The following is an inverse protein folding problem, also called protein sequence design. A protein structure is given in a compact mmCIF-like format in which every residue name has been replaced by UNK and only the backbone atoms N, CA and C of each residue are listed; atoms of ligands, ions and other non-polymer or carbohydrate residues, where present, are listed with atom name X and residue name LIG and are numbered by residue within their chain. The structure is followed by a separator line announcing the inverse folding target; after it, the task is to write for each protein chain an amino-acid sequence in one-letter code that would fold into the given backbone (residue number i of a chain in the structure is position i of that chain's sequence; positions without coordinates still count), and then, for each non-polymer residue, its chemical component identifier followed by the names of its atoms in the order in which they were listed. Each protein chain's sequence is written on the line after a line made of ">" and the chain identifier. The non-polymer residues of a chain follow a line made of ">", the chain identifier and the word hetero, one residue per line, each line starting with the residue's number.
data_IF_021327002999
#
_entry.id   IF_021327002999
#
_cell.length_a   1.000
_cell.length_b   1.000
_cell.length_c   1.000
_cell.angle_alpha   90.00
_cell.angle_beta   90.00
_cell.angle_gamma   90.00
#
_symmetry.space_group_name_H-M   'P 1'
#
loop_
_entity.id
_entity.type
_entity.pdbx_description
1 polymer ?
#
# COMPACT_ATOMS: atom_id res chain seq x y z
N UNK A 1 13.13 8.36 13.89
CA UNK A 1 12.67 9.21 12.69
C UNK A 1 13.62 10.69 12.90
N UNK A 2 13.05 11.64 13.48
CA UNK A 2 13.03 13.13 12.94
C UNK A 2 14.53 13.39 13.03
N UNK A 3 15.11 13.38 14.22
CA UNK A 3 16.23 12.99 14.47
C UNK A 3 16.98 12.67 13.30
N UNK A 4 16.88 11.16 13.17
CA UNK A 4 17.54 10.53 12.29
C UNK A 4 17.84 10.92 10.97
N UNK A 5 16.62 11.72 10.32
CA UNK A 5 16.21 12.06 9.15
C UNK A 5 17.47 13.65 8.70
N UNK A 6 17.02 14.17 10.17
CA UNK A 6 17.72 15.53 10.15
C UNK A 6 19.36 15.17 10.40
N UNK A 7 20.12 13.81 9.81
CA UNK A 7 20.91 13.91 10.56
C UNK A 7 21.91 14.15 11.81
N UNK A 8 21.41 13.85 12.84
CA UNK A 8 21.11 13.91 14.23
C UNK A 8 21.27 12.41 15.05
N UNK A 9 22.02 12.88 16.26
CA UNK A 9 21.73 11.39 17.17
C UNK A 9 20.34 10.90 17.86
N UNK A 10 20.09 9.84 17.50
CA UNK A 10 18.99 9.82 17.30
C UNK A 10 18.01 9.34 18.82
N UNK A 11 18.13 10.99 19.11
CA UNK A 11 17.74 10.87 20.23
C UNK A 11 16.64 12.47 20.11
N UNK A 12 15.27 12.45 21.08
CA UNK A 12 14.59 13.71 20.83
C UNK A 12 13.68 14.03 21.99
N UNK A 13 13.42 15.11 21.93
CA UNK A 13 12.47 15.83 23.54
C UNK A 13 11.14 15.86 22.97
N UNK A 14 10.05 15.20 23.80
CA UNK A 14 8.51 15.48 23.65
C UNK A 14 8.26 16.07 24.31
N UNK A 15 7.31 17.22 23.52
CA UNK A 15 6.31 18.45 24.72
C UNK A 15 5.23 18.09 24.02
N UNK A 16 4.22 18.46 24.98
CA UNK A 16 2.68 18.62 24.22
C UNK A 16 2.32 20.52 24.08
N UNK A 17 1.82 20.86 23.07
CA UNK A 17 1.45 22.56 23.09
C UNK A 17 0.01 22.40 23.51
N UNK A 18 0.08 22.90 24.59
CA UNK A 18 -1.22 22.87 25.82
C UNK A 18 -1.57 24.69 25.90
N UNK A 19 -3.13 24.89 25.68
CA UNK A 19 -3.61 26.31 25.68
C UNK A 19 -3.07 26.41 27.66
N UNK A 20 -3.38 27.87 28.01
CA UNK A 20 -2.89 28.64 29.16
C UNK A 20 -3.98 28.07 30.03
N UNK A 21 -5.13 27.20 29.85
CA UNK A 21 -6.15 26.35 30.79
C UNK A 21 -5.44 24.93 31.14
N UNK A 22 -4.80 24.64 30.53
CA UNK A 22 -4.04 23.05 30.37
C UNK A 22 -4.74 22.50 29.14
N UNK A 23 -5.46 22.56 28.45
CA UNK A 23 -6.48 22.02 27.30
C UNK A 23 -5.25 22.04 26.28
N UNK A 24 -5.11 20.56 25.39
CA UNK A 24 -4.32 20.57 24.56
C UNK A 24 -4.49 20.98 22.98
N UNK A 25 -3.53 21.89 22.52
CA UNK A 25 -4.14 22.91 21.20
C UNK A 25 -4.29 21.81 20.39
N UNK A 26 -5.39 22.08 19.77
CA UNK A 26 -5.98 21.73 18.42
C UNK A 26 -5.39 21.77 17.12
N UNK A 27 -5.89 21.56 15.79
CA UNK A 27 -5.13 21.53 14.63
C UNK A 27 -5.04 23.09 14.44
N UNK A 28 -5.67 23.66 14.75
CA UNK A 28 -6.28 25.25 14.17
C UNK A 28 -5.17 26.00 15.21
N UNK A 29 -5.43 25.62 16.37
CA UNK A 29 -4.69 26.51 17.37
C UNK A 29 -3.41 26.40 16.87
N UNK A 30 -2.71 24.53 16.75
CA UNK A 30 -1.31 24.20 16.15
C UNK A 30 -0.56 24.81 14.83
N UNK A 31 -1.69 25.48 13.88
CA UNK A 31 -1.14 26.30 13.11
C UNK A 31 -0.68 27.62 13.30
N UNK A 32 -1.55 28.24 13.94
CA UNK A 32 -1.72 29.56 14.53
C UNK A 32 0.06 29.59 15.19
N UNK A 33 0.07 28.94 16.47
CA UNK A 33 0.88 28.73 16.97
C UNK A 33 2.31 28.33 16.09
N UNK A 34 2.68 27.72 15.37
CA UNK A 34 3.49 27.69 14.58
C UNK A 34 4.13 28.68 13.59
N UNK A 35 2.87 29.63 12.98
CA UNK A 35 3.51 30.41 12.09
C UNK A 35 3.58 31.63 12.83
N UNK A 36 2.98 31.96 14.23
CA UNK A 36 3.32 32.63 15.25
C UNK A 36 5.02 32.48 15.85
N UNK A 37 5.51 31.42 16.13
CA UNK A 37 6.81 31.28 16.71
C UNK A 37 7.63 30.54 15.12
N UNK A 38 7.44 30.46 14.09
CA UNK A 38 8.20 30.34 13.24
C UNK A 38 8.44 28.98 12.49
N UNK A 39 7.80 28.26 13.25
CA UNK A 39 7.81 26.50 13.43
C UNK A 39 7.50 26.18 12.93
N UNK A 40 8.18 24.48 12.36
CA UNK A 40 8.11 23.76 11.30
C UNK A 40 6.87 22.88 11.89
N UNK A 41 5.72 22.72 11.08
CA UNK A 41 4.97 22.07 11.17
C UNK A 41 4.60 20.58 10.22
N UNK A 42 4.39 19.45 10.36
CA UNK A 42 4.01 18.28 9.65
C UNK A 42 3.21 17.16 10.37
N UNK A 43 2.81 16.76 9.65
CA UNK A 43 1.89 15.86 10.38
C UNK A 43 2.34 14.22 10.09
N UNK A 44 2.09 12.96 11.00
CA UNK A 44 2.65 11.43 10.85
C UNK A 44 2.70 11.10 9.46
N UNK A 45 1.21 11.95 8.86
CA UNK A 45 1.11 11.17 7.19
C UNK A 45 2.18 11.22 6.00
N UNK A 46 2.47 12.77 6.52
CA UNK A 46 3.68 13.09 5.75
C UNK A 46 4.86 12.73 5.90
N UNK A 47 5.23 12.45 7.46
CA UNK A 47 6.63 11.82 7.89
C UNK A 47 6.70 10.32 7.20
N UNK A 48 5.13 9.75 7.29
CA UNK A 48 5.32 8.79 6.41
C UNK A 48 5.54 8.23 5.05
N UNK A 49 4.96 8.95 4.35
CA UNK A 49 5.19 9.19 2.76
C UNK A 49 6.26 9.60 2.55
N UNK A 50 7.03 10.66 3.13
CA UNK A 50 8.39 10.93 2.55
C UNK A 50 9.55 9.86 2.97
N UNK A 51 9.33 8.88 3.92
CA UNK A 51 9.85 7.66 4.21
C UNK A 51 9.85 7.17 3.47
N UNK A 52 8.57 6.32 3.21
CA UNK A 52 8.42 5.30 1.82
C UNK A 52 8.41 5.69 0.34
N UNK A 53 8.75 6.99 0.44
CA UNK A 53 9.01 7.36 -1.00
C UNK A 53 10.95 7.05 -1.20
N UNK A 54 11.75 7.21 -0.13
CA UNK A 54 13.35 7.26 0.24
C UNK A 54 13.54 6.15 0.67
N UNK A 55 13.41 5.14 1.68
CA UNK A 55 13.74 4.32 1.62
C UNK A 55 13.08 2.80 1.15
N UNK A 56 13.99 2.04 1.05
CA UNK A 56 13.50 0.43 0.29
C UNK A 56 13.12 0.10 1.74
N UNK A 57 11.54 -0.43 1.90
CA UNK A 57 11.18 -1.09 3.06
C UNK A 57 10.54 -2.31 2.52
N UNK A 58 10.93 -2.92 1.72
CA UNK A 58 10.61 -3.63 0.95
C UNK A 58 11.75 -5.12 0.73
N UNK A 59 11.92 -6.14 1.14
CA UNK A 59 13.15 -7.40 1.23
C UNK A 59 12.60 -8.33 0.49
N UNK A 60 13.06 -8.27 -0.53
CA UNK A 60 12.89 -10.14 -1.37
C UNK A 60 13.15 -10.92 -0.24
N UNK A 61 12.43 -11.74 -0.01
CA UNK A 61 12.91 -12.91 0.52
C UNK A 61 12.85 -14.69 -0.29
N UNK A 62 12.05 -14.46 -0.98
CA UNK A 62 12.28 -15.77 -1.86
C UNK A 62 11.85 -15.62 -3.23
N UNK A 63 12.26 -16.45 -4.07
CA UNK A 63 11.71 -16.28 -5.60
C UNK A 63 11.98 -17.97 -6.07
N UNK A 64 10.76 -18.14 -7.21
CA UNK A 64 10.51 -19.53 -7.30
C UNK A 64 9.43 -19.46 -8.57
N UNK A 65 9.30 -20.59 -8.89
CA UNK A 65 8.10 -20.77 -10.56
C UNK A 65 7.13 -21.24 -9.29
N UNK A 66 5.97 -21.20 -9.41
CA UNK A 66 4.89 -21.73 -8.98
C UNK A 66 3.84 -22.01 -10.22
N UNK A 67 2.95 -23.35 -10.34
CA UNK A 67 2.14 -23.46 -11.59
C UNK A 67 0.50 -22.88 -10.88
N UNK A 68 0.26 -21.81 -11.19
CA UNK A 68 -1.37 -21.06 -10.73
C UNK A 68 -2.53 -21.81 -11.70
N UNK A 69 -3.74 -21.69 -11.32
CA UNK A 69 -5.01 -22.12 -11.87
C UNK A 69 -4.94 -21.35 -13.52
N UNK A 70 -4.04 -20.37 -14.01
CA UNK A 70 -3.77 -19.72 -15.33
C UNK A 70 -2.49 -20.17 -16.07
N UNK A 71 -1.69 -20.67 -15.77
CA UNK A 71 -0.55 -21.17 -15.80
C UNK A 71 0.55 -20.82 -14.92
N UNK A 72 1.66 -21.35 -15.34
CA UNK A 72 3.62 -21.22 -14.67
C UNK A 72 3.70 -19.36 -14.57
N UNK A 73 3.71 -18.92 -13.47
CA UNK A 73 3.94 -17.60 -13.08
C UNK A 73 5.56 -17.76 -12.14
N UNK A 74 6.12 -16.55 -11.84
CA UNK A 74 7.47 -16.30 -10.97
C UNK A 74 6.69 -15.89 -9.68
N UNK A 75 7.00 -16.14 -8.33
CA UNK A 75 6.46 -16.10 -7.12
C UNK A 75 7.17 -15.35 -6.50
N UNK A 76 7.80 -14.23 -5.78
CA UNK A 76 8.33 -13.25 -5.46
C UNK A 76 7.84 -13.15 -4.02
N UNK A 77 8.17 -13.58 -3.07
CA UNK A 77 7.87 -12.92 -1.45
C UNK A 77 8.43 -11.74 -0.92
N UNK A 78 7.84 -11.28 -0.26
CA UNK A 78 8.21 -9.74 0.13
C UNK A 78 8.25 -9.37 1.21
N UNK A 79 9.18 -9.57 2.52
CA UNK A 79 8.70 -8.97 3.92
C UNK A 79 9.22 -7.29 3.98
N UNK A 80 8.60 -6.43 5.01
CA UNK A 80 8.50 -5.33 5.45
C UNK A 80 8.90 -5.32 6.91
N UNK A 81 9.47 -4.42 7.06
CA UNK A 81 10.04 -4.08 8.67
C UNK A 81 8.48 -3.90 9.97
N UNK A 82 7.26 -3.90 8.90
CA UNK A 82 6.42 -3.60 9.49
C UNK A 82 5.52 -4.44 9.87
N UNK A 83 5.78 -5.58 9.23
CA UNK A 83 5.03 -6.74 9.49
C UNK A 83 5.59 -7.98 9.30
N UNK A 84 5.60 -9.07 9.90
CA UNK A 84 5.82 -10.64 10.45
C UNK A 84 5.33 -11.70 9.22
N UNK A 85 4.39 -10.98 8.57
CA UNK A 85 3.98 -11.74 7.30
C UNK A 85 4.59 -11.77 6.10
N UNK A 86 4.54 -12.07 5.16
CA UNK A 86 5.32 -12.33 3.91
C UNK A 86 4.36 -11.69 3.02
N UNK A 87 4.69 -10.91 2.02
CA UNK A 87 3.65 -10.69 1.39
C UNK A 87 4.24 -11.57 -0.56
N UNK A 88 3.32 -11.71 -1.62
CA UNK A 88 3.65 -12.32 -2.52
C UNK A 88 3.05 -11.48 -3.22
N UNK A 89 3.87 -11.44 -4.46
CA UNK A 89 3.88 -11.34 -6.07
C UNK A 89 4.10 -12.21 -6.98
N UNK A 90 3.26 -12.06 -7.69
CA UNK A 90 2.49 -13.32 -9.32
C UNK A 90 3.19 -12.98 -10.42
N UNK A 91 4.58 -13.13 -11.13
CA UNK A 91 5.12 -12.52 -12.20
C UNK A 91 4.48 -13.20 -13.42
N UNK A 92 4.30 -12.79 -14.52
CA UNK A 92 3.35 -13.42 -15.66
C UNK A 92 4.31 -12.82 -16.92
N UNK A 93 5.14 -13.24 -17.13
CA UNK A 93 6.27 -12.47 -18.58
C UNK A 93 7.29 -12.16 -17.81
N UNK A 94 8.24 -10.90 -18.50
CA UNK A 94 9.10 -10.22 -18.29
C UNK A 94 8.77 -9.13 -17.96
N UNK A 95 8.54 -8.28 -17.00
CA UNK A 95 8.60 -6.62 -16.67
C UNK A 95 9.74 -6.17 -16.68
N UNK A 96 9.52 -4.70 -17.40
CA UNK A 96 10.81 -3.55 -18.02
C UNK A 96 10.12 -2.30 -17.48
N UNK A 97 11.06 -1.57 -17.61
CA UNK A 97 10.78 -0.43 -17.56
C UNK A 97 10.04 0.56 -18.29
N UNK A 98 10.63 -0.11 -19.59
CA UNK A 98 9.74 0.43 -21.11
C UNK A 98 8.65 -0.23 -21.57
N UNK A 99 8.03 -1.12 -20.74
CA UNK A 99 6.80 -1.79 -20.80
C UNK A 99 5.81 -1.35 -20.22
N UNK A 100 4.37 -1.35 -20.34
CA UNK A 100 2.98 -0.92 -19.55
C UNK A 100 3.20 -2.44 -19.27
N UNK A 101 2.80 -2.22 -17.71
CA UNK A 101 2.70 -4.00 -17.01
C UNK A 101 1.18 -3.48 -16.76
N UNK A 102 0.48 -4.93 -17.02
CA UNK A 102 -0.81 -4.78 -16.35
C UNK A 102 -0.72 -5.54 -14.85
N UNK A 103 -1.52 -4.66 -13.69
CA UNK A 103 -0.87 -4.51 -12.05
C UNK A 103 -1.99 -4.62 -11.55
N UNK A 104 -2.70 -5.54 -10.67
CA UNK A 104 -3.23 -5.83 -9.57
C UNK A 104 -2.74 -5.98 -8.04
N UNK A 105 -3.08 -4.78 -7.56
CA UNK A 105 -2.67 -4.93 -5.68
C UNK A 105 -4.18 -5.27 -4.68
N UNK A 106 -4.02 -6.36 -4.55
CA UNK A 106 -5.00 -7.05 -4.15
C UNK A 106 -4.71 -7.47 -2.26
N UNK A 107 -5.15 -6.82 -1.36
CA UNK A 107 -5.34 -7.16 -0.05
C UNK A 107 -6.12 -8.21 0.30
N UNK A 108 -5.53 -9.26 1.03
CA UNK A 108 -6.21 -10.36 1.56
C UNK A 108 -7.37 -9.98 2.00
N UNK A 109 -8.07 -10.90 1.95
CA UNK A 109 -9.85 -11.41 2.48
C UNK A 109 -9.56 -13.05 2.47
N UNK A 110 -9.16 -13.27 3.36
CA UNK A 110 -9.26 -14.50 3.85
C UNK A 110 -10.27 -16.32 3.32
N UNK A 111 -11.59 -15.08 4.22
CA UNK A 111 -12.93 -15.75 4.23
C UNK A 111 -13.19 -15.57 2.16
N UNK A 112 -13.38 -14.32 1.43
CA UNK A 112 -13.62 -14.23 0.15
C UNK A 112 -12.61 -14.91 -0.85
N UNK A 113 -11.22 -14.90 -0.77
CA UNK A 113 -10.43 -15.37 -1.35
C UNK A 113 -10.30 -17.13 -1.34
N UNK A 114 -10.29 -17.77 -0.62
CA UNK A 114 -10.20 -19.03 -0.29
C UNK A 114 -11.64 -19.72 -0.03
N UNK A 115 -12.51 -19.02 0.66
CA UNK A 115 -14.13 -19.80 0.93
C UNK A 115 -15.01 -19.35 0.12
N UNK A 116 -14.51 -18.38 -0.80
CA UNK A 116 -15.89 -18.27 -1.41
C UNK A 116 -17.49 -17.36 -0.72
N UNK A 117 -16.93 -16.42 0.32
CA UNK A 117 -18.05 -15.32 1.35
C UNK A 117 -19.19 -15.50 0.65
N UNK A 118 -19.92 -15.36 0.98
CA UNK A 118 -21.51 -14.96 0.76
C UNK A 118 -21.68 -13.08 0.67
N UNK A 119 -20.45 -12.39 1.13
CA UNK A 119 -20.52 -10.71 1.45
C UNK A 119 -20.90 -9.80 0.54
N UNK A 120 -21.66 -10.58 -0.60
CA UNK A 120 -21.78 -10.03 -2.08
C UNK A 120 -20.72 -9.22 -2.50
N UNK A 121 -19.33 -9.85 -2.63
CA UNK A 121 -18.30 -10.05 -3.42
C UNK A 121 -18.05 -10.86 -4.07
N UNK A 122 -17.51 -10.58 -5.70
CA UNK A 122 -17.53 -11.91 -6.51
C UNK A 122 -16.55 -12.89 -5.61
N UNK A 123 -17.36 -14.08 -5.42
CA UNK A 123 -16.03 -15.36 -5.01
C UNK A 123 -14.87 -15.80 -5.72
N UNK A 124 -14.82 -14.91 -6.87
CA UNK A 124 -13.87 -15.67 -8.09
C UNK A 124 -13.03 -14.21 -8.54
N UNK A 125 -13.14 -12.96 -7.52
CA UNK A 125 -12.22 -12.02 -8.06
C UNK A 125 -10.89 -12.17 -7.78
N UNK A 126 -9.75 -12.82 -7.22
CA UNK A 126 -8.57 -13.20 -7.20
C UNK A 126 -8.47 -14.03 -8.55
N UNK A 127 -9.14 -15.11 -8.76
CA UNK A 127 -8.99 -16.23 -10.21
C UNK A 127 -9.36 -15.21 -11.50
N UNK A 128 -10.39 -14.25 -11.79
CA UNK A 128 -10.55 -12.90 -12.58
C UNK A 128 -9.60 -12.62 -12.70
N UNK A 129 -8.73 -11.63 -11.46
CA UNK A 129 -7.83 -10.78 -12.08
C UNK A 129 -6.68 -11.65 -12.35
N UNK A 130 -6.43 -13.00 -11.91
CA UNK A 130 -5.23 -13.55 -12.32
C UNK A 130 -5.05 -14.33 -13.61
N UNK A 131 -6.79 -14.28 -14.35
CA UNK A 131 -6.71 -14.44 -15.89
C UNK A 131 -6.45 -13.68 -16.59
N UNK A 132 -7.59 -12.12 -16.11
CA UNK A 132 -6.66 -11.03 -16.77
C UNK A 132 -5.14 -10.67 -17.17
N UNK A 133 -4.64 -11.06 -15.56
CA UNK A 133 -3.03 -10.61 -16.11
C UNK A 133 -2.02 -11.72 -16.21
N UNK A 134 -2.39 -12.94 -16.22
CA UNK A 134 -1.81 -13.83 -17.55
C UNK A 134 -2.24 -14.03 -19.09
N UNK A 135 -3.00 -12.73 -19.00
CA UNK A 135 -3.45 -12.78 -20.93
C UNK A 135 -2.73 -11.81 -20.95
N UNK A 136 -2.54 -11.18 -20.51
CA UNK A 136 -1.47 -9.33 -20.93
C UNK A 136 0.06 -10.06 -21.21
N UNK A 137 0.38 -9.56 -22.05
CA UNK A 137 1.51 -9.83 -22.16
C UNK A 137 2.71 -9.79 -21.05
N UNK A 138 2.55 -8.58 -20.20
CA UNK A 138 3.43 -8.48 -18.89
C UNK A 138 2.14 -8.39 -18.00
N UNK A 139 1.92 -8.98 -16.98
CA UNK A 139 1.31 -8.63 -15.75
C UNK A 139 1.58 -9.32 -14.30
N UNK A 140 1.46 -8.39 -13.15
CA UNK A 140 1.80 -8.74 -11.94
C UNK A 140 0.52 -8.34 -11.15
N UNK A 141 0.47 -9.67 -10.23
CA UNK A 141 -0.67 -9.55 -8.93
C UNK A 141 0.24 -9.67 -7.79
N UNK A 142 -0.15 -8.54 -7.18
CA UNK A 142 0.52 -8.32 -5.83
C UNK A 142 -0.80 -8.59 -4.96
N UNK A 143 0.12 -9.97 -4.18
CA UNK A 143 -1.23 -10.41 -2.81
C UNK A 143 -0.71 -10.18 -1.35
N UNK A 144 -1.47 -8.94 -1.05
CA UNK A 144 -1.02 -7.67 0.18
C UNK A 144 -1.67 -8.52 1.91
N UNK A 145 -0.64 -9.40 1.98
CA UNK A 145 -1.49 -10.36 3.37
C UNK A 145 -1.78 -9.32 5.01
N UNK A 146 -2.43 -9.16 5.55
CA UNK A 146 -2.45 -8.80 6.63
C UNK A 146 -2.11 -9.48 7.97
N UNK A 147 -1.46 -9.11 8.70
CA UNK A 147 -0.73 -9.32 10.06
C UNK A 147 -1.89 -9.27 11.22
N UNK A 148 -3.04 -8.38 10.81
CA UNK A 148 -4.19 -8.30 12.10
C UNK A 148 -4.79 -9.50 12.41
N UNK A 149 -5.08 -9.95 13.15
CA UNK A 149 -6.34 -10.66 13.88
C UNK A 149 -8.03 -10.69 13.04
N UNK A 150 -7.87 -9.56 12.59
CA UNK A 150 -8.80 -8.82 11.68
C UNK A 150 -9.39 -9.61 10.07
N UNK A 151 -8.44 -10.35 10.15
CA UNK A 151 -8.34 -11.27 8.46
C UNK A 151 -10.35 -11.87 8.53
N UNK A 152 -10.69 -11.84 9.75
CA UNK A 152 -12.26 -12.56 9.84
C UNK A 152 -13.06 -11.11 10.15
N UNK A 153 -13.13 -9.96 9.71
CA UNK A 153 -13.73 -8.95 10.03
C UNK A 153 -15.36 -9.29 9.04
N UNK A 154 -15.95 -9.99 9.74
CA UNK A 154 -17.70 -10.08 8.82
C UNK A 154 -18.39 -8.51 9.01
N UNK A 155 -17.89 -7.70 8.93
CA UNK A 155 -18.76 -6.06 9.32
C UNK A 155 -17.78 -5.04 8.78
N UNK A 156 -18.20 -5.50 7.29
CA UNK A 156 -17.43 -4.40 5.84
C UNK A 156 -18.90 -3.27 6.00
N UNK A 157 -19.98 -3.43 6.59
CA UNK A 157 -20.85 -2.33 6.73
C UNK A 157 -21.42 -1.45 7.21
N UNK A 158 -20.41 -1.23 8.17
CA UNK A 158 -20.75 0.04 9.27
C UNK A 158 -20.33 1.27 8.78
N UNK A 159 -21.06 2.81 8.90
CA UNK A 159 -20.30 3.37 8.86
C UNK A 159 -19.50 3.85 9.70
N UNK A 160 -18.22 3.44 9.25
CA UNK A 160 -16.84 3.67 9.76
C UNK A 160 -16.36 5.21 9.83
N UNK A 161 -15.99 5.07 11.32
CA UNK A 161 -15.61 6.59 11.91
C UNK A 161 -14.14 6.48 10.76
N UNK A 162 -14.60 7.23 9.85
CA UNK A 162 -14.16 7.01 8.41
C UNK A 162 -12.80 7.96 8.07
N UNK A 163 -12.40 8.51 8.75
CA UNK A 163 -11.30 9.67 8.48
C UNK A 163 -9.85 9.29 8.47
N UNK A 164 -9.45 8.53 9.95
CA UNK A 164 -8.29 8.73 9.67
C UNK A 164 -7.09 7.44 9.35
N UNK A 165 -7.87 6.01 10.06
CA UNK A 165 -7.31 5.06 10.30
C UNK A 165 -7.52 4.05 8.92
N UNK A 166 -8.62 4.35 8.31
CA UNK A 166 -8.71 3.50 6.88
C UNK A 166 -7.86 3.96 5.92
N UNK A 167 -7.35 5.45 5.94
CA UNK A 167 -6.42 5.98 5.06
C UNK A 167 -4.99 5.95 5.30
N UNK A 168 -5.04 5.99 6.39
CA UNK A 168 -3.43 5.56 6.93
C UNK A 168 -3.13 3.74 6.26
N UNK A 169 -4.24 3.22 6.37
CA UNK A 169 -3.83 1.40 6.20
C UNK A 169 -3.70 1.89 4.37
N UNK A 170 -4.87 2.23 4.01
CA UNK A 170 -4.64 2.24 2.57
C UNK A 170 -3.55 3.09 1.64
N UNK A 171 -2.92 3.65 2.74
CA UNK A 171 -1.50 4.54 2.28
C UNK A 171 -0.12 3.66 2.44
N UNK A 172 -0.43 2.70 3.78
CA UNK A 172 0.44 1.81 3.47
C UNK A 172 0.65 0.31 2.54
N UNK A 173 -0.68 0.10 2.12
CA UNK A 173 -1.07 -0.62 1.17
C UNK A 173 -0.11 -0.36 -0.73
N UNK A 174 -0.57 1.20 -0.65
CA UNK A 174 -0.25 1.78 -1.54
C UNK A 174 1.28 1.73 -1.94
N UNK A 175 1.94 1.89 -0.78
CA UNK A 175 3.42 2.49 -0.17
C UNK A 175 3.62 0.90 -0.54
N UNK A 176 3.41 -0.30 0.09
CA UNK A 176 4.53 -1.29 -0.08
C UNK A 176 4.08 -1.87 -1.46
N UNK A 177 2.91 -1.69 -1.87
CA UNK A 177 2.59 -2.16 -3.42
C UNK A 177 3.40 -1.67 -4.25
N UNK A 178 3.73 -0.07 -4.23
CA UNK A 178 4.61 0.83 -5.25
C UNK A 178 6.00 0.47 -4.68
N UNK A 179 6.62 -0.41 -3.96
CA UNK A 179 7.67 -0.67 -3.58
C UNK A 179 8.02 -2.07 -4.50
N UNK A 180 7.21 -3.11 -4.19
CA UNK A 180 7.08 -4.07 -4.85
C UNK A 180 7.06 -3.94 -6.50
N UNK A 181 6.43 -3.18 -6.81
CA UNK A 181 6.41 -2.92 -8.74
C UNK A 181 7.64 -1.65 -8.89
N UNK A 182 8.63 -1.34 -8.36
CA UNK A 182 9.82 -0.71 -8.60
C UNK A 182 10.83 -1.80 -8.42
N UNK A 183 10.88 -2.72 -7.17
CA UNK A 183 11.97 -3.81 -7.45
C UNK A 183 11.71 -5.11 -8.64
N UNK A 184 10.63 -4.49 -9.30
CA UNK A 184 10.37 -5.55 -9.90
C UNK A 184 10.43 -5.05 -11.50
N UNK A 185 11.22 -3.77 -11.38
CA UNK A 185 11.31 -2.85 -12.83
C UNK A 185 10.19 -2.43 -13.53
N UNK A 186 8.69 -2.20 -12.82
CA UNK A 186 7.70 -2.06 -13.13
C UNK A 186 7.09 -0.39 -13.06
N UNK A 187 7.55 0.36 -13.69
CA UNK A 187 7.57 1.80 -13.62
C UNK A 187 6.46 1.94 -14.20
N UNK A 188 6.12 1.96 -15.34
CA UNK A 188 4.45 2.17 -16.05
C UNK A 188 3.68 0.68 -16.15
N UNK A 189 2.47 1.38 -15.66
CA UNK A 189 1.27 0.16 -15.47
C UNK A 189 0.11 0.45 -15.79
N UNK A 190 -0.85 -0.45 -16.19
CA UNK A 190 -2.43 -0.24 -16.22
C UNK A 190 -2.39 -1.13 -14.72
N UNK A 191 -3.67 -0.49 -14.05
CA UNK A 191 -4.23 -0.93 -12.70
C UNK A 191 -5.51 -1.38 -13.11
N UNK A 192 -5.73 -2.52 -13.10
CA UNK A 192 -6.72 -3.82 -12.78
C UNK A 192 -7.37 -3.03 -11.35
N UNK A 193 -8.77 -2.40 -11.24
CA UNK A 193 -9.41 -2.02 -10.06
C UNK A 193 -11.26 -2.02 -10.95
N UNK A 194 -11.62 -2.51 -9.21
CA UNK A 194 -13.10 -3.17 -9.74
C UNK A 194 -13.56 -1.67 -9.57
N UNK A 195 -13.26 -0.26 -8.60
CA UNK A 195 -13.92 1.00 -8.99
C UNK A 195 -12.70 2.19 -9.30
N UNK A 196 -13.18 3.19 -9.67
CA UNK A 196 -11.87 4.11 -9.82
C UNK A 196 -11.31 4.44 -8.60
N UNK A 197 -10.25 4.14 -8.30
CA UNK A 197 -10.08 4.41 -6.92
C UNK A 197 -8.83 5.61 -7.61
N UNK A 198 -8.53 6.74 -6.96
CA UNK A 198 -7.54 7.74 -7.22
C UNK A 198 -6.39 7.65 -6.11
N UNK A 199 -5.52 6.18 -6.85
CA UNK A 199 -4.04 6.07 -6.71
C UNK A 199 -3.08 7.02 -6.54
N UNK A 200 -3.54 8.43 -6.16
CA UNK A 200 -2.60 8.96 -6.21
C UNK A 200 -1.19 9.38 -5.56
N UNK A 201 -1.53 8.29 -4.55
CA UNK A 201 0.00 8.20 -3.75
C UNK A 201 1.34 7.20 -5.32
N UNK A 202 0.99 6.62 -5.79
CA UNK A 202 1.64 5.74 -6.59
C UNK A 202 3.05 6.66 -7.70
N UNK A 203 2.60 7.93 -7.84
CA UNK A 203 3.33 9.08 -8.60
C UNK A 203 4.92 9.51 -7.62
N UNK A 204 4.57 9.28 -6.40
CA UNK A 204 5.42 9.90 -5.13
C UNK A 204 6.49 8.79 -5.37
N UNK A 205 5.99 8.03 -5.70
CA UNK A 205 7.56 6.47 -5.79
C UNK A 205 7.82 6.02 -7.41
N UNK A 206 7.49 6.77 -8.08
CA UNK A 206 8.08 6.84 -9.51
C UNK A 206 6.71 6.24 -10.11
N UNK A 207 5.83 5.52 -10.19
CA UNK A 207 5.36 4.90 -11.01
C UNK A 207 4.41 5.53 -11.56
N UNK A 208 4.30 5.30 -13.06
CA UNK A 208 3.26 6.60 -14.19
C UNK A 208 2.18 5.30 -14.16
N UNK A 209 0.97 5.72 -13.84
CA UNK A 209 0.09 5.14 -14.27
C UNK A 209 -0.51 5.51 -15.53
N UNK A 210 -0.65 4.85 -16.27
CA UNK A 210 -1.22 4.97 -17.29
C UNK A 210 -2.82 4.46 -17.73
N UNK A 211 -3.17 3.75 -16.90
CA UNK A 211 -4.43 3.55 -17.26
C UNK A 211 -5.29 2.72 -16.25
N UNK A 212 -6.42 3.18 -15.48
CA UNK A 212 -7.26 2.12 -14.88
C UNK A 212 -8.24 1.29 -15.80
N UNK A 213 -8.21 -0.30 -15.49
CA UNK A 213 -9.05 -1.12 -16.24
C UNK A 213 -9.48 -1.72 -15.27
N UNK A 214 -11.52 -1.58 -15.64
CA UNK A 214 -12.54 -1.81 -14.63
C UNK A 214 -12.27 -3.64 -14.52
N UNK A 215 -12.21 -4.07 -13.53
CA UNK A 215 -12.54 -5.57 -13.85
C UNK A 215 -14.26 -5.75 -14.12
N UNK A 216 -14.32 -6.50 -15.07
CA UNK A 216 -15.96 -6.89 -15.67
C UNK A 216 -16.23 -8.18 -15.50
#
# INVERSE_FOLDING_TARGET
>A
DLARLAGCSPIGLLAEVVNDDGSVKRLGQLLEFADEHNLTIISIAVLIAYRQTREHLVERVEEFEVSTLVGPARAITYRTPFDQIDHLALVFGEPAADKSVLVRIHRERLLDDVFGSQSGHDSNLVATCLKHISEAECGIFIYLRDSNERAIDLQDDGPLDSSQNSRMEQWKEIGVGAQILKDLNATTIRLLAGREHNYVGLSGFGITLEATEPLD
#
